data_IF_738050804378
#
_entry.id   IF_738050804378
#
_cell.length_a   1.000
_cell.length_b   1.000
_cell.length_c   1.000
_cell.angle_alpha   90.00
_cell.angle_beta   90.00
_cell.angle_gamma   90.00
#
_symmetry.space_group_name_H-M   'P 1'
#
loop_
_entity.id
_entity.type
_entity.pdbx_description
1 polymer ?
#
# COMPACT_ATOMS: atom_id res chain seq x y z
N UNK A 1 -40.85 -31.47 24.10
CA UNK A 1 -41.95 -29.98 24.70
C UNK A 1 -41.31 -29.01 25.38
N UNK A 2 -41.06 -27.44 24.83
CA UNK A 2 -40.61 -26.64 26.43
C UNK A 2 -41.19 -26.90 27.60
N UNK A 3 -40.34 -27.23 28.43
CA UNK A 3 -40.95 -26.95 29.49
C UNK A 3 -41.17 -25.51 29.89
N UNK A 4 -41.02 -24.59 29.63
CA UNK A 4 -40.99 -23.27 30.34
C UNK A 4 -40.81 -22.11 29.37
N UNK A 5 -40.84 -21.01 29.71
CA UNK A 5 -40.48 -19.99 29.10
C UNK A 5 -38.89 -20.02 28.44
N UNK A 6 -38.67 -20.96 28.02
CA UNK A 6 -36.81 -20.93 27.14
C UNK A 6 -36.83 -20.50 25.91
N UNK A 7 -35.58 -19.97 25.70
CA UNK A 7 -35.66 -19.75 24.14
C UNK A 7 -35.87 -21.25 23.25
N UNK A 8 -36.36 -20.48 22.02
CA UNK A 8 -36.47 -22.11 20.86
C UNK A 8 -35.56 -22.57 20.86
N UNK A 9 -35.17 -23.74 21.15
CA UNK A 9 -33.61 -24.21 20.34
C UNK A 9 -33.01 -24.49 19.08
N UNK A 10 -32.14 -23.97 18.33
CA UNK A 10 -31.91 -23.82 17.28
C UNK A 10 -30.71 -24.78 17.18
N UNK A 11 -30.33 -25.88 17.83
CA UNK A 11 -29.18 -27.07 18.36
C UNK A 11 -28.67 -27.38 16.99
N UNK A 12 -29.03 -27.36 15.52
CA UNK A 12 -28.54 -27.85 14.39
C UNK A 12 -27.20 -29.29 14.49
N UNK A 13 -28.20 -30.09 15.58
CA UNK A 13 -27.49 -31.83 15.73
C UNK A 13 -27.97 -32.68 15.24
N UNK A 14 -29.08 -32.53 13.96
CA UNK A 14 -29.69 -33.44 12.96
C UNK A 14 -29.11 -34.36 11.50
N UNK A 15 -27.72 -33.93 11.99
CA UNK A 15 -27.27 -34.60 10.65
C UNK A 15 -26.49 -36.12 11.23
N UNK A 16 -26.55 -36.53 11.75
CA UNK A 16 -25.95 -37.91 12.46
C UNK A 16 -24.44 -37.73 12.77
N UNK A 17 -23.75 -36.34 13.42
CA UNK A 17 -22.91 -35.87 13.86
C UNK A 17 -22.24 -36.67 14.60
N UNK A 18 -22.65 -37.73 15.53
CA UNK A 18 -21.96 -38.32 16.36
C UNK A 18 -21.77 -39.54 16.23
N UNK A 19 -20.31 -40.17 16.59
CA UNK A 19 -20.41 -41.70 16.26
C UNK A 19 -21.21 -42.74 16.99
N UNK A 20 -21.81 -43.43 16.43
CA UNK A 20 -22.46 -45.03 16.85
C UNK A 20 -22.37 -45.95 16.19
N UNK A 21 -22.83 -46.87 16.97
CA UNK A 21 -22.73 -48.56 16.10
C UNK A 21 -22.73 -48.20 14.71
N UNK A 22 -24.05 -47.55 13.50
CA UNK A 22 -24.66 -47.63 13.25
C UNK A 22 -23.45 -46.95 11.91
N UNK A 23 -23.34 -45.71 12.37
CA UNK A 23 -22.50 -44.39 11.80
C UNK A 23 -21.08 -44.01 12.50
N UNK A 24 -19.82 -43.99 11.75
CA UNK A 24 -18.63 -43.44 11.83
C UNK A 24 -18.88 -42.05 12.46
N UNK A 25 -19.70 -41.36 12.02
CA UNK A 25 -19.58 -39.61 12.67
C UNK A 25 -19.06 -38.84 12.25
N UNK A 26 -19.28 -37.30 12.43
CA UNK A 26 -18.90 -36.38 12.27
C UNK A 26 -17.92 -35.81 13.34
N UNK A 27 -17.04 -36.12 14.43
CA UNK A 27 -16.50 -35.32 15.43
C UNK A 27 -15.47 -35.02 15.12
N UNK A 28 -14.73 -34.14 15.65
CA UNK A 28 -13.30 -33.65 15.47
C UNK A 28 -12.96 -33.63 16.77
N UNK A 29 -12.07 -34.25 17.81
CA UNK A 29 -11.48 -34.41 18.48
C UNK A 29 -10.33 -33.41 18.88
N UNK A 30 -9.63 -32.55 19.40
CA UNK A 30 -8.02 -32.00 19.58
C UNK A 30 -7.04 -32.50 20.36
N UNK A 31 -7.27 -33.55 20.93
CA UNK A 31 -6.19 -34.54 22.16
C UNK A 31 -4.82 -34.27 21.50
N UNK A 32 -4.58 -34.16 20.47
CA UNK A 32 -3.37 -34.13 19.79
C UNK A 32 -3.03 -32.34 19.32
N UNK A 33 -3.14 -31.55 20.31
CA UNK A 33 -3.27 -29.92 20.37
C UNK A 33 -1.48 -30.03 20.48
N UNK A 34 -1.44 -30.21 21.65
CA UNK A 34 -0.04 -30.04 22.40
C UNK A 34 1.01 -30.76 21.94
N UNK A 35 0.57 -32.15 21.00
CA UNK A 35 1.82 -32.90 20.27
C UNK A 35 1.98 -32.67 18.96
N UNK A 36 1.11 -32.09 18.50
CA UNK A 36 1.52 -30.78 17.01
C UNK A 36 1.70 -29.06 17.61
N UNK A 37 1.65 -29.07 18.72
CA UNK A 37 2.58 -27.67 19.19
C UNK A 37 3.47 -28.20 19.42
N UNK A 38 4.37 -29.13 19.88
CA UNK A 38 5.83 -29.50 20.10
C UNK A 38 6.21 -29.71 18.69
N UNK A 39 5.52 -30.66 17.73
CA UNK A 39 6.08 -30.77 16.47
C UNK A 39 6.47 -29.69 15.60
N UNK A 40 5.69 -28.96 15.54
CA UNK A 40 5.06 -27.69 15.11
C UNK A 40 6.57 -26.79 15.29
N UNK A 41 7.11 -26.83 16.83
CA UNK A 41 7.96 -25.94 17.18
C UNK A 41 9.52 -27.01 16.76
N UNK A 42 9.48 -28.08 17.12
CA UNK A 42 10.72 -28.66 16.26
C UNK A 42 10.94 -28.75 15.20
N UNK A 43 10.07 -28.97 13.93
CA UNK A 43 10.10 -28.34 12.38
C UNK A 43 10.53 -26.65 12.11
N UNK A 44 10.60 -26.07 13.10
CA UNK A 44 10.75 -24.72 13.13
C UNK A 44 11.53 -24.66 13.34
N UNK A 45 12.57 -25.30 14.48
CA UNK A 45 13.56 -24.81 14.73
C UNK A 45 15.12 -25.84 13.56
N UNK A 46 14.37 -26.93 13.05
CA UNK A 46 15.05 -27.70 12.12
C UNK A 46 15.13 -26.87 10.93
N UNK A 47 14.11 -26.09 10.58
CA UNK A 47 14.02 -24.96 9.30
C UNK A 47 15.37 -23.92 9.76
N UNK A 48 14.82 -23.54 11.22
CA UNK A 48 15.79 -22.31 10.72
C UNK A 48 17.36 -22.85 10.39
N UNK A 49 17.86 -24.19 11.37
CA UNK A 49 19.11 -24.54 11.25
C UNK A 49 19.21 -24.63 10.07
N UNK A 50 18.64 -25.62 8.97
CA UNK A 50 18.74 -25.89 7.60
C UNK A 50 18.84 -24.68 6.79
N UNK A 51 18.47 -23.39 7.11
CA UNK A 51 18.27 -21.94 6.20
C UNK A 51 19.67 -20.99 6.75
N UNK A 52 19.86 -21.45 8.10
CA UNK A 52 21.34 -20.76 8.51
C UNK A 52 22.08 -20.06 7.46
N UNK A 53 22.35 -18.87 7.75
CA UNK A 53 22.35 -18.01 8.17
C UNK A 53 21.31 -16.82 8.42
N UNK A 54 20.52 -17.13 6.59
CA UNK A 54 19.38 -16.75 6.43
C UNK A 54 17.91 -16.60 7.44
N UNK A 55 17.51 -15.31 7.42
CA UNK A 55 16.20 -15.16 8.75
C UNK A 55 15.03 -16.08 8.07
N UNK A 56 14.25 -16.79 9.24
CA UNK A 56 13.58 -17.78 9.10
C UNK A 56 12.34 -17.23 7.79
N UNK A 57 12.24 -16.09 7.99
CA UNK A 57 11.30 -15.61 7.17
C UNK A 57 11.21 -14.42 6.55
N UNK A 58 10.92 -14.11 5.12
CA UNK A 58 10.98 -13.58 4.18
C UNK A 58 10.36 -12.22 4.67
N UNK A 59 11.04 -10.92 4.73
CA UNK A 59 10.54 -9.48 4.59
C UNK A 59 9.12 -9.37 3.60
N UNK A 60 8.39 -8.75 5.03
CA UNK A 60 6.89 -8.31 3.98
C UNK A 60 6.19 -6.93 4.14
N UNK A 61 6.11 -6.49 3.37
CA UNK A 61 5.61 -4.73 3.48
C UNK A 61 4.45 -4.71 4.69
N UNK A 62 4.44 -2.92 4.94
CA UNK A 62 3.10 -2.95 5.77
C UNK A 62 2.22 -2.62 4.87
N UNK A 63 1.21 -2.95 5.26
CA UNK A 63 -0.45 -2.46 4.99
C UNK A 63 -1.42 -2.81 5.52
N UNK A 64 -2.64 -1.69 5.04
CA UNK A 64 -3.43 -1.36 6.04
C UNK A 64 -4.74 -2.48 5.65
N UNK A 65 -5.17 -2.52 6.91
CA UNK A 65 -7.05 -3.48 6.64
C UNK A 65 -7.42 -3.17 5.72
N UNK A 66 -8.43 -3.99 4.64
CA UNK A 66 -9.48 -3.51 4.21
C UNK A 66 -10.51 -3.68 5.35
N UNK A 67 -11.59 -2.96 4.44
CA UNK A 67 -13.14 -1.94 5.05
C UNK A 67 -12.79 -1.11 6.38
N UNK A 68 -13.88 -0.51 6.71
CA UNK A 68 -14.13 0.53 7.31
C UNK A 68 -13.47 0.51 8.73
N UNK A 69 -13.74 -0.65 9.31
CA UNK A 69 -14.16 -1.42 10.68
C UNK A 69 -12.67 -1.86 10.66
N UNK A 70 -11.72 -1.87 10.01
CA UNK A 70 -10.04 -1.81 10.06
C UNK A 70 -9.13 -1.40 9.32
N UNK A 71 -9.67 0.14 8.90
CA UNK A 71 -8.74 0.85 8.70
C UNK A 71 -7.43 1.64 9.35
N UNK A 72 -7.78 1.38 10.44
CA UNK A 72 -6.86 2.34 11.40
C UNK A 72 -5.94 0.88 12.05
N UNK A 73 -5.95 -0.25 11.15
CA UNK A 73 -5.22 -1.29 11.76
C UNK A 73 -4.26 -1.62 10.46
N UNK A 74 -3.04 -2.10 10.59
CA UNK A 74 -1.82 -2.06 10.04
C UNK A 74 -1.72 -3.82 9.99
N UNK A 75 -1.22 -4.06 9.28
CA UNK A 75 -0.26 -5.65 9.14
C UNK A 75 0.23 -5.67 7.76
N UNK A 76 0.97 -7.35 8.19
CA UNK A 76 2.21 -7.71 6.56
C UNK A 76 1.25 -8.15 5.78
N UNK A 77 1.55 -7.29 4.46
CA UNK A 77 0.85 -8.42 3.42
C UNK A 77 1.34 -8.51 2.69
N UNK A 78 1.06 -9.34 1.70
CA UNK A 78 1.98 -10.54 0.66
C UNK A 78 3.40 -10.16 0.48
N UNK A 79 3.60 -9.07 -0.29
CA UNK A 79 4.65 -8.61 -1.07
C UNK A 79 5.08 -7.57 -1.10
N UNK A 80 6.19 -6.48 -1.40
CA UNK A 80 6.57 -5.21 -1.75
C UNK A 80 5.89 -5.20 -3.39
N UNK A 81 5.34 -4.01 -4.09
CA UNK A 81 4.69 -3.69 -5.34
C UNK A 81 6.14 -3.81 -6.47
N UNK A 82 6.04 -4.07 -7.34
CA UNK A 82 7.25 -3.31 -8.95
C UNK A 82 7.70 -1.94 -8.27
N UNK A 83 6.43 -1.15 -8.43
CA UNK A 83 6.69 0.15 -8.10
C UNK A 83 7.62 0.57 -6.73
N UNK A 84 7.24 0.43 -5.34
CA UNK A 84 8.04 0.39 -4.23
C UNK A 84 9.75 -0.43 -4.45
N UNK A 85 9.90 -1.09 -5.11
CA UNK A 85 10.91 -1.86 -5.57
C UNK A 85 11.98 -1.25 -6.26
N UNK A 86 11.09 -0.60 -7.17
CA UNK A 86 12.14 -0.20 -8.11
C UNK A 86 12.48 1.58 -7.75
N UNK A 87 11.65 2.32 -6.64
CA UNK A 87 11.88 3.26 -5.55
C UNK A 87 13.20 3.24 -4.62
N UNK A 88 13.15 1.68 -4.60
CA UNK A 88 14.39 1.42 -3.52
C UNK A 88 15.54 0.73 -4.18
N UNK A 89 15.44 0.87 -5.64
CA UNK A 89 16.58 0.77 -6.51
C UNK A 89 17.18 -0.52 -6.65
N UNK A 90 15.41 -1.65 -6.37
CA UNK A 90 16.16 -3.19 -6.17
C UNK A 90 14.67 -3.89 -7.36
N UNK A 91 15.99 -4.61 -8.34
CA UNK A 91 15.15 -5.27 -9.15
C UNK A 91 13.79 -6.37 -8.56
N UNK A 92 13.08 -6.38 -9.28
CA UNK A 92 11.67 -7.16 -8.74
C UNK A 92 12.76 -8.49 -8.93
N UNK A 93 12.77 -9.05 -9.82
CA UNK A 93 13.60 -10.69 -10.10
C UNK A 93 14.87 -11.23 -8.85
N UNK A 94 15.46 -9.91 -8.55
CA UNK A 94 16.68 -10.28 -7.63
C UNK A 94 16.21 -10.00 -6.37
N UNK A 95 15.24 -9.24 -5.56
CA UNK A 95 14.43 -9.24 -4.79
C UNK A 95 13.92 -10.53 -3.75
N UNK A 96 13.37 -11.59 -4.52
CA UNK A 96 13.14 -12.89 -3.84
C UNK A 96 14.37 -13.77 -3.38
N UNK A 97 15.41 -13.69 -3.94
CA UNK A 97 16.78 -14.31 -3.98
C UNK A 97 17.42 -13.72 -2.21
N UNK A 98 17.18 -12.57 -2.22
CA UNK A 98 17.78 -12.20 -1.13
C UNK A 98 16.92 -11.82 -0.16
N UNK A 99 15.67 -12.48 0.15
CA UNK A 99 14.77 -12.59 1.57
C UNK A 99 13.75 -11.53 0.96
N UNK A 100 13.09 -10.81 0.19
CA UNK A 100 12.52 -9.86 -0.08
C UNK A 100 11.13 -11.11 -0.62
N UNK A 101 9.84 -10.49 -0.40
CA UNK A 101 8.78 -11.48 -1.25
C UNK A 101 8.14 -10.16 -2.26
N UNK A 102 7.52 -10.63 -3.15
CA UNK A 102 6.90 -9.51 -4.20
C UNK A 102 5.71 -10.30 -4.48
N UNK A 103 4.78 -8.64 -4.67
CA UNK A 103 3.64 -9.27 -5.34
C UNK A 103 3.14 -8.01 -6.61
N UNK A 104 3.23 -8.44 -7.26
CA UNK A 104 2.50 -8.23 -8.65
C UNK A 104 1.27 -7.44 -8.70
N UNK A 105 0.28 -8.43 -8.26
CA UNK A 105 -0.93 -7.84 -7.79
C UNK A 105 -1.40 -6.54 -7.10
N UNK A 106 -1.45 -6.49 -6.36
CA UNK A 106 -0.88 -5.32 -5.54
C UNK A 106 -0.75 -3.88 -5.80
N UNK A 107 -1.51 -3.03 -6.02
CA UNK A 107 -1.75 -1.33 -6.76
C UNK A 107 -1.62 -0.47 -5.76
N UNK A 108 -0.34 0.53 -5.39
CA UNK A 108 -0.30 1.90 -4.06
C UNK A 108 -1.55 2.55 -5.16
N UNK A 109 -2.16 3.13 -4.18
CA UNK A 109 -3.50 4.14 -4.45
C UNK A 109 -2.71 4.90 -3.76
N UNK A 110 -1.83 5.57 -2.27
CA UNK A 110 -1.82 6.46 -1.58
C UNK A 110 -0.08 6.52 -2.02
N UNK A 111 0.26 7.66 -1.71
CA UNK A 111 2.43 7.96 -1.48
C UNK A 111 2.41 7.42 -0.19
N UNK A 112 1.54 8.19 1.15
CA UNK A 112 2.14 7.47 2.61
C UNK A 112 2.48 5.92 2.64
N UNK A 113 1.69 5.59 1.64
CA UNK A 113 1.61 3.66 1.82
C UNK A 113 2.77 3.32 1.22
N UNK A 114 3.06 4.14 0.30
CA UNK A 114 4.31 3.70 -0.78
C UNK A 114 5.71 4.11 0.18
N UNK A 115 5.56 5.35 0.62
CA UNK A 115 6.75 6.09 1.32
C UNK A 115 7.32 4.70 2.56
N UNK A 116 6.26 4.48 3.24
CA UNK A 116 6.77 3.19 4.53
C UNK A 116 7.09 2.38 4.17
N UNK A 117 6.93 1.85 3.32
CA UNK A 117 7.48 0.71 2.36
C UNK A 117 8.91 0.75 1.58
N UNK A 118 9.05 2.02 1.02
CA UNK A 118 10.49 2.32 0.07
C UNK A 118 10.91 2.35 1.58
N UNK A 119 10.71 3.00 2.81
CA UNK A 119 11.53 3.24 4.29
C UNK A 119 11.82 2.06 4.46
N UNK A 120 11.03 1.09 4.49
CA UNK A 120 11.08 -0.21 5.03
C UNK A 120 12.12 -1.36 4.26
N UNK A 121 12.60 -1.01 2.88
CA UNK A 121 12.92 -1.49 2.32
C UNK A 121 14.64 -0.76 2.22
N UNK A 122 14.97 0.31 2.52
CA UNK A 122 16.28 0.64 2.52
C UNK A 122 16.56 0.36 4.33
N UNK A 123 15.69 0.33 4.87
CA UNK A 123 16.56 0.34 6.02
C UNK A 123 16.39 -1.37 6.55
N UNK A 124 16.00 -2.34 5.80
CA UNK A 124 16.33 -3.79 5.59
C UNK A 124 17.67 -3.98 4.38
N UNK A 125 17.67 -3.49 3.72
CA UNK A 125 19.06 -2.90 2.77
C UNK A 125 20.45 -2.89 3.54
N UNK A 126 20.00 -1.71 4.60
CA UNK A 126 21.07 -1.25 5.23
C UNK A 126 21.85 -2.43 6.29
N UNK A 127 20.85 -3.57 6.39
CA UNK A 127 21.35 -4.42 7.35
C UNK A 127 20.94 -5.45 6.97
N UNK A 128 21.52 -5.97 5.56
CA UNK A 128 21.52 -6.87 4.71
C UNK A 128 23.28 -7.36 4.70
N UNK A 129 23.07 -8.70 5.08
CA UNK A 129 24.82 -9.37 4.66
C UNK A 129 24.70 -10.24 3.85
N UNK A 130 25.01 -9.87 2.81
CA UNK A 130 24.94 -10.55 1.55
C UNK A 130 26.01 -11.32 1.42
N UNK A 131 26.14 -12.79 1.35
CA UNK A 131 27.22 -13.63 1.14
C UNK A 131 27.74 -13.53 -0.30
N UNK A 132 29.23 -13.83 -0.38
CA UNK A 132 29.75 -14.02 -1.60
C UNK A 132 29.55 -15.48 -2.15
N UNK A 133 29.04 -15.44 -3.70
CA UNK A 133 28.85 -16.87 -4.42
C UNK A 133 30.10 -17.48 -4.20
N UNK A 134 31.51 -17.14 -3.89
CA UNK A 134 32.39 -17.58 -4.02
C UNK A 134 33.80 -16.54 -3.20
N UNK A 135 34.36 -17.08 -2.26
CA UNK A 135 34.82 -16.63 -0.94
C UNK A 135 36.10 -15.70 -1.71
N UNK A 136 36.91 -16.60 -3.04
CA UNK A 136 37.65 -15.82 -3.56
C UNK A 136 37.90 -14.85 -3.93
N UNK A 137 36.49 -14.57 -5.01
CA UNK A 137 36.40 -13.30 -6.06
C UNK A 137 35.02 -12.68 -5.47
N UNK A 138 35.15 -11.87 -4.47
CA UNK A 138 34.18 -11.24 -3.68
C UNK A 138 33.78 -9.95 -4.79
N UNK A 139 32.29 -10.05 -4.96
CA UNK A 139 31.90 -8.81 -6.00
C UNK A 139 31.65 -7.64 -4.84
N UNK A 140 30.73 -6.59 -5.72
CA UNK A 140 30.70 -5.41 -5.09
C UNK A 140 29.38 -5.49 -3.83
N UNK A 141 29.51 -5.19 -2.85
CA UNK A 141 28.44 -5.50 -1.82
C UNK A 141 28.26 -6.51 -1.41
N UNK A 142 28.93 -7.19 -1.69
CA UNK A 142 28.70 -8.50 -0.84
C UNK A 142 30.00 -8.25 0.41
N UNK A 143 29.50 -9.04 1.35
CA UNK A 143 30.25 -8.96 2.62
C UNK A 143 31.44 -9.27 3.10
N UNK A 144 32.50 -8.89 3.99
CA UNK A 144 33.23 -9.13 4.02
C UNK A 144 33.38 -10.41 5.43
N UNK A 145 34.96 -10.96 5.34
CA UNK A 145 34.93 -12.27 6.14
C UNK A 145 34.33 -12.52 6.91
N UNK A 146 34.90 -10.70 8.00
CA UNK A 146 34.24 -10.82 9.50
C UNK A 146 32.70 -10.43 9.33
N UNK A 147 32.26 -10.02 8.70
CA UNK A 147 30.25 -10.26 8.80
C UNK A 147 30.22 -11.59 8.38
N UNK A 148 31.11 -12.13 7.65
CA UNK A 148 30.39 -13.39 7.65
C UNK A 148 30.07 -14.02 8.78
N UNK A 149 31.37 -14.37 9.37
CA UNK A 149 31.57 -14.79 10.37
C UNK A 149 30.48 -14.37 11.74
N UNK A 150 30.65 -13.24 11.75
CA UNK A 150 29.64 -12.34 12.89
C UNK A 150 28.38 -12.57 12.60
N UNK A 151 27.73 -13.14 11.32
CA UNK A 151 26.06 -13.32 10.90
C UNK A 151 25.34 -14.38 11.74
N UNK A 152 24.61 -13.40 12.32
CA UNK A 152 23.63 -14.25 13.26
C UNK A 152 21.82 -14.31 12.23
N UNK A 153 21.28 -15.13 12.89
CA UNK A 153 19.94 -15.45 12.06
C UNK A 153 18.65 -14.61 13.18
N UNK A 154 17.92 -14.03 12.47
CA UNK A 154 16.62 -13.49 12.77
C UNK A 154 15.83 -14.74 13.20
N UNK A 155 15.24 -15.06 14.36
CA UNK A 155 14.56 -16.04 14.63
C UNK A 155 12.97 -15.69 15.22
N UNK A 156 12.54 -14.13 14.50
CA UNK A 156 11.07 -13.57 15.18
C UNK A 156 10.70 -14.03 14.38
N UNK A 157 9.48 -14.21 15.20
CA UNK A 157 8.11 -14.83 14.22
C UNK A 157 7.82 -14.16 12.97
N UNK A 158 8.02 -13.09 12.49
CA UNK A 158 7.80 -12.13 11.56
C UNK A 158 8.79 -11.76 10.73
N UNK A 159 9.97 -11.89 10.91
CA UNK A 159 11.04 -11.56 10.27
C UNK A 159 11.31 -10.41 10.17
N UNK A 160 11.03 -9.52 11.69
CA UNK A 160 10.76 -8.28 11.54
C UNK A 160 12.02 -7.58 12.26
N UNK A 161 12.74 -8.28 13.20
CA UNK A 161 14.12 -8.00 14.06
C UNK A 161 14.52 -6.95 13.29
N UNK A 162 14.86 -6.86 12.36
CA UNK A 162 16.00 -6.22 11.23
C UNK A 162 15.13 -4.44 10.89
N UNK A 163 13.52 -4.70 11.15
CA UNK A 163 13.45 -3.25 9.88
C UNK A 163 12.14 -2.92 11.33
N UNK A 164 12.05 -3.24 12.38
CA UNK A 164 10.98 -3.26 13.21
C UNK A 164 9.78 -3.38 13.09
N UNK A 165 8.96 -2.89 13.70
CA UNK A 165 7.32 -2.70 14.14
C UNK A 165 6.38 -2.51 13.10
N UNK A 166 5.67 -2.53 12.99
CA UNK A 166 4.68 -1.86 12.31
C UNK A 166 4.46 0.04 13.00
N UNK A 167 4.62 0.64 11.75
CA UNK A 167 4.27 2.14 11.59
C UNK A 167 2.92 2.75 11.55
N UNK A 168 2.49 3.06 12.99
CA UNK A 168 1.33 3.35 13.26
C UNK A 168 1.43 5.26 13.77
N UNK A 169 0.26 6.31 13.42
CA UNK A 169 0.74 7.31 13.44
C UNK A 169 0.66 7.62 15.11
N UNK A 170 1.66 8.46 15.55
CA UNK A 170 1.26 8.92 16.72
C UNK A 170 0.16 10.20 17.23
N UNK A 171 -0.48 9.60 18.28
CA UNK A 171 -1.74 10.72 19.04
C UNK A 171 -1.00 12.22 18.90
N UNK A 172 -1.97 13.04 18.70
CA UNK A 172 -1.44 14.79 18.37
C UNK A 172 -1.77 14.69 20.13
N UNK A 173 -0.52 15.90 20.07
CA UNK A 173 -0.09 16.38 21.82
C UNK A 173 -1.15 17.49 21.83
N UNK A 174 -1.54 18.01 23.22
CA UNK A 174 -2.19 18.86 23.83
C UNK A 174 -2.08 19.81 23.09
N UNK A 175 -2.89 20.65 22.58
CA UNK A 175 -3.12 21.99 21.39
C UNK A 175 -4.29 22.84 21.91
N UNK A 176 -4.03 24.42 22.15
CA UNK A 176 -5.12 25.37 22.36
C UNK A 176 -5.85 25.10 21.05
N UNK A 177 -7.42 25.34 21.45
CA UNK A 177 -8.67 25.04 20.84
C UNK A 177 -8.32 26.83 19.64
N UNK A 178 -8.64 26.28 18.61
CA UNK A 178 -8.56 27.50 17.15
C UNK A 178 -10.05 28.25 17.48
N UNK A 179 -10.40 29.54 17.34
CA UNK A 179 -11.09 29.84 16.93
C UNK A 179 -12.45 29.36 15.85
N UNK A 180 -11.87 28.84 15.07
CA UNK A 180 -12.83 27.95 13.89
C UNK A 180 -12.88 27.22 14.40
N UNK A 181 -12.48 26.07 15.06
CA UNK A 181 -12.88 24.88 16.31
C UNK A 181 -13.89 25.25 17.43
N UNK A 182 -13.74 26.47 17.95
CA UNK A 182 -14.92 26.49 18.40
C UNK A 182 -15.90 27.25 18.04
N UNK A 183 -16.32 27.81 16.82
CA UNK A 183 -17.62 28.57 16.65
C UNK A 183 -17.66 27.15 15.31
N UNK A 184 -17.20 26.02 15.29
CA UNK A 184 -18.18 25.15 14.42
C UNK A 184 -18.79 23.95 14.78
N UNK A 185 -19.84 23.77 14.14
CA UNK A 185 -20.88 22.76 14.48
C UNK A 185 -20.78 21.58 13.89
N UNK A 186 -20.02 20.83 14.12
CA UNK A 186 -19.96 19.37 13.78
C UNK A 186 -21.11 18.37 13.76
N UNK A 187 -22.04 18.76 14.69
CA UNK A 187 -23.43 17.71 14.09
C UNK A 187 -24.23 17.94 13.46
N UNK A 188 -24.18 19.77 13.00
CA UNK A 188 -25.01 20.27 11.89
C UNK A 188 -24.36 19.44 10.44
N UNK A 189 -22.83 19.87 10.12
CA UNK A 189 -22.17 19.84 9.29
C UNK A 189 -21.90 17.93 9.03
N UNK A 190 -21.82 17.23 10.00
CA UNK A 190 -21.98 15.85 9.61
C UNK A 190 -23.61 15.05 9.13
N UNK A 191 -24.68 16.14 9.45
CA UNK A 191 -26.14 15.68 9.49
C UNK A 191 -26.02 16.64 7.68
N UNK A 192 -25.58 17.70 7.43
CA UNK A 192 -25.90 18.15 6.41
C UNK A 192 -25.05 17.18 4.77
N UNK A 193 -24.08 16.53 5.73
CA UNK A 193 -23.11 15.86 4.59
C UNK A 193 -23.75 14.57 4.31
N UNK A 194 -23.97 13.82 5.49
CA UNK A 194 -24.59 12.75 5.26
C UNK A 194 -26.23 12.58 4.78
N UNK A 195 -27.00 14.02 4.29
CA UNK A 195 -28.16 14.41 3.40
C UNK A 195 -27.88 14.85 2.37
N UNK A 196 -26.74 15.00 1.65
CA UNK A 196 -26.18 15.40 0.85
C UNK A 196 -25.78 14.49 0.05
N UNK A 197 -25.15 13.42 0.67
CA UNK A 197 -24.64 12.02 0.05
C UNK A 197 -25.57 11.19 -0.33
N UNK A 198 -26.98 11.03 0.70
CA UNK A 198 -27.99 10.72 0.60
C UNK A 198 -29.35 10.88 -0.65
N UNK A 199 -29.17 12.69 -0.92
CA UNK A 199 -29.93 13.08 -1.78
C UNK A 199 -29.12 13.29 -3.05
N UNK A 200 -27.79 13.01 -3.35
CA UNK A 200 -27.30 13.73 -4.73
C UNK A 200 -27.01 12.00 -5.62
N UNK A 201 -27.38 11.19 -4.31
CA UNK A 201 -27.36 9.50 -5.56
C UNK A 201 -28.72 9.44 -5.97
N UNK A 202 -29.38 10.45 -5.88
CA UNK A 202 -31.23 10.34 -6.48
C UNK A 202 -32.48 11.32 -6.86
N UNK A 203 -31.75 12.44 -6.13
CA UNK A 203 -33.15 13.41 -5.84
C UNK A 203 -32.78 14.47 -6.77
N UNK A 204 -31.46 14.90 -6.80
CA UNK A 204 -30.42 16.21 -7.72
C UNK A 204 -31.08 15.83 -9.00
N UNK A 205 -31.49 14.83 -9.69
CA UNK A 205 -32.32 14.54 -10.91
C UNK A 205 -33.47 15.10 -10.90
N UNK A 206 -34.51 14.34 -10.09
CA UNK A 206 -35.91 14.62 -9.99
C UNK A 206 -36.41 16.16 -9.54
N UNK A 207 -35.22 16.97 -9.18
CA UNK A 207 -35.47 18.27 -8.76
C UNK A 207 -35.78 19.22 -9.83
N UNK A 208 -34.87 19.52 -10.75
CA UNK A 208 -34.30 19.79 -11.97
C UNK A 208 -35.70 19.45 -12.93
N UNK A 209 -36.39 18.55 -13.15
CA UNK A 209 -37.59 17.95 -14.18
C UNK A 209 -38.71 19.06 -14.20
N UNK A 210 -39.21 19.54 -12.62
CA UNK A 210 -40.18 20.32 -12.89
C UNK A 210 -40.37 21.46 -12.57
N UNK A 211 -38.91 22.68 -13.32
CA UNK A 211 -39.25 23.96 -13.61
C UNK A 211 -39.35 24.27 -14.88
N UNK A 212 -40.51 24.63 -15.05
CA UNK A 212 -40.72 25.06 -16.52
C UNK A 212 -39.33 25.95 -16.71
N UNK A 213 -38.92 26.12 -18.20
CA UNK A 213 -37.94 26.49 -18.74
C UNK A 213 -38.82 27.97 -19.06
N UNK A 214 -38.51 29.10 -18.15
CA UNK A 214 -39.31 30.33 -18.50
C UNK A 214 -38.61 30.49 -19.89
N UNK A 215 -39.40 30.86 -21.19
CA UNK A 215 -38.54 31.56 -22.12
C UNK A 215 -38.81 33.01 -22.29
N UNK A 216 -37.37 33.04 -21.82
CA UNK A 216 -37.03 34.47 -21.81
C UNK A 216 -37.25 34.50 -23.55
N UNK A 217 -38.36 35.82 -24.01
CA UNK A 217 -38.81 36.14 -25.28
C UNK A 217 -37.75 37.27 -25.37
N UNK A 218 -36.46 37.26 -26.37
CA UNK A 218 -35.73 37.73 -27.16
C UNK A 218 -36.50 39.34 -27.12
N UNK A 219 -35.03 40.55 -27.12
CA UNK A 219 -33.96 40.89 -28.10
C UNK A 219 -33.32 42.05 -27.43
N UNK A 220 -31.76 41.65 -28.08
CA UNK A 220 -30.87 42.05 -28.25
C UNK A 220 -29.78 41.54 -28.69
N UNK A 221 -29.25 41.23 -29.59
CA UNK A 221 -27.49 40.86 -30.07
C UNK A 221 -26.75 42.34 -29.90
N UNK A 222 -25.65 42.10 -30.22
CA UNK A 222 -24.99 40.97 -30.95
C UNK A 222 -23.48 40.35 -30.21
N UNK A 223 -22.52 39.79 -29.98
CA UNK A 223 -21.76 39.06 -31.02
C UNK A 223 -21.10 37.56 -30.77
N UNK A 224 -21.25 36.81 -31.13
CA UNK A 224 -20.31 35.33 -31.18
C UNK A 224 -18.77 35.40 -31.06
N UNK A 225 -17.85 34.70 -31.54
CA UNK A 225 -17.85 33.65 -30.31
C UNK A 225 -15.94 33.59 -30.83
N UNK A 226 -15.38 32.63 -29.41
CA UNK A 226 -13.90 32.76 -29.84
C UNK A 226 -12.60 33.61 -29.99
N UNK A 227 -12.31 33.99 -28.13
CA UNK A 227 -11.03 34.87 -28.50
C UNK A 227 -10.60 34.95 -26.84
N UNK A 228 -10.79 33.64 -26.09
CA UNK A 228 -9.31 33.47 -24.64
C UNK A 228 -8.66 32.29 -24.79
N UNK A 229 -9.16 30.75 -25.40
CA UNK A 229 -8.30 29.97 -25.91
C UNK A 229 -7.04 30.03 -26.41
N UNK A 230 -6.50 30.97 -27.41
CA UNK A 230 -5.68 31.30 -28.28
C UNK A 230 -4.30 32.18 -27.58
N UNK A 231 -4.25 32.77 -26.78
CA UNK A 231 -3.40 33.26 -26.15
C UNK A 231 -2.86 32.76 -24.80
N UNK A 232 -2.77 31.75 -24.17
CA UNK A 232 -2.17 30.89 -23.78
C UNK A 232 -1.17 29.87 -24.61
N UNK A 233 -1.73 29.20 -25.57
CA UNK A 233 -1.25 28.19 -26.55
C UNK A 233 -0.31 29.10 -27.35
N UNK A 234 -0.66 30.30 -28.11
CA UNK A 234 0.73 31.28 -28.53
C UNK A 234 1.93 32.04 -27.53
N UNK A 235 1.85 32.00 -26.39
CA UNK A 235 2.49 32.04 -26.02
C UNK A 235 3.05 31.44 -25.09
N UNK A 236 3.23 30.13 -25.21
CA UNK A 236 3.97 28.85 -24.65
C UNK A 236 4.83 28.51 -25.94
N UNK A 237 4.70 28.69 -27.01
CA UNK A 237 5.30 28.54 -28.29
C UNK A 237 6.06 29.55 -28.84
N UNK A 238 5.95 30.78 -28.61
CA UNK A 238 6.83 32.03 -29.15
C UNK A 238 8.27 31.59 -28.16
N UNK A 239 7.75 31.29 -26.81
CA UNK A 239 9.17 31.02 -25.88
C UNK A 239 9.83 29.68 -26.22
N UNK A 240 9.25 28.90 -26.89
CA UNK A 240 10.47 27.73 -27.57
C UNK A 240 10.85 27.98 -28.48
N UNK A 241 10.58 28.89 -29.51
CA UNK A 241 11.36 29.13 -30.84
C UNK A 241 12.29 30.11 -30.44
N UNK A 242 12.40 31.20 -29.58
CA UNK A 242 13.57 31.54 -29.27
C UNK A 242 14.69 31.06 -28.47
N UNK A 243 14.50 30.36 -28.14
CA UNK A 243 15.29 29.33 -27.20
C UNK A 243 16.10 28.29 -28.48
N UNK A 244 15.18 28.08 -29.06
CA UNK A 244 15.88 27.15 -30.61
C UNK A 244 17.07 28.18 -31.86
N UNK A 245 16.74 29.71 -32.01
CA UNK A 245 17.29 30.18 -32.85
C UNK A 245 18.59 29.71 -32.45
N UNK A 246 18.62 30.82 -31.05
CA UNK A 246 20.39 31.06 -30.22
C UNK A 246 21.44 29.52 -30.15
N UNK A 247 20.48 28.80 -30.14
CA UNK A 247 21.77 27.57 -30.28
C UNK A 247 21.53 26.70 -31.36
N UNK A 248 20.97 26.94 -32.87
CA UNK A 248 21.58 26.91 -33.84
C UNK A 248 22.49 27.69 -34.18
N UNK A 249 22.47 29.43 -34.00
CA UNK A 249 23.12 30.43 -34.33
C UNK A 249 24.95 30.36 -33.78
N UNK A 250 24.62 29.31 -32.19
CA UNK A 250 25.74 29.05 -31.59
C UNK A 250 26.80 27.92 -32.78
N UNK A 251 25.86 27.20 -32.90
CA UNK A 251 26.32 25.71 -33.65
C UNK A 251 26.77 25.90 -35.01
N UNK A 252 26.52 27.00 -35.68
CA UNK A 252 27.14 27.46 -37.10
C UNK A 252 28.39 27.93 -36.84
N UNK A 253 28.23 28.69 -35.83
CA UNK A 253 29.58 30.06 -35.74
C UNK A 253 30.53 28.87 -35.06
N UNK A 254 30.72 27.59 -34.27
CA UNK A 254 31.26 26.80 -34.13
C UNK A 254 31.99 25.95 -34.99
N UNK A 255 31.14 25.25 -36.15
CA UNK A 255 30.91 24.76 -37.25
C UNK A 255 32.26 25.49 -38.60
N UNK A 256 31.65 27.08 -38.79
CA UNK A 256 32.65 27.81 -39.52
C UNK A 256 33.84 27.99 -38.78
N UNK A 257 34.50 28.14 -37.34
CA UNK A 257 35.55 28.41 -36.85
C UNK A 257 36.28 26.99 -36.87
N UNK A 258 35.85 25.65 -37.43
CA UNK A 258 36.45 24.15 -37.31
C UNK A 258 37.20 24.51 -38.89
N UNK A 259 36.29 25.19 -40.09
CA UNK A 259 36.47 24.57 -41.27
C UNK A 259 37.67 25.39 -41.93
N UNK A 260 37.84 26.37 -41.10
CA UNK A 260 39.25 27.28 -41.47
C UNK A 260 40.35 27.11 -40.78
N UNK A 261 40.73 26.20 -40.01
CA UNK A 261 42.12 25.49 -39.37
C UNK A 261 42.35 24.29 -40.19
#
# INVERSE_FOLDING_TARGET
MPKGKNAIPHVHQRKHWNPCSSQKGNVKVFLNQPAQKLRRRRLRLLKAKKTFPRPLKALRPQVNCPTVRHNMKKRLGRGFTVEELKAAGINPRFAPTIGIRVDRRRKNKSEEGMSINIQRLKTYMSKLVLFPMSYKNVQKGEATEEEVKSATQDRTRFGTAAVGGFVTPAPEAPRKVTEEERTKNVYKFSRRTTALFASLAFAGHVRNAGRPRRTRRSNFFPHDPIKTCCILFFFFMFLFKFFSLTYWCLQYVLFCLYACL
#
